data_IF_082483683151
#
_entry.id   IF_082483683151
#
_cell.length_a   1.000
_cell.length_b   1.000
_cell.length_c   1.000
_cell.angle_alpha   90.00
_cell.angle_beta   90.00
_cell.angle_gamma   90.00
#
_symmetry.space_group_name_H-M   'P 1'
#
loop_
_entity.id
_entity.type
_entity.pdbx_description
1 polymer ?
#
# COMPACT_ATOMS: atom_id res chain seq x y z
N UNK A 1 23.09 4.09 9.93
CA UNK A 1 23.22 5.41 9.80
C UNK A 1 21.96 5.75 8.88
N UNK A 2 20.90 6.31 9.34
CA UNK A 2 19.60 6.31 8.19
C UNK A 2 20.07 7.51 7.37
N UNK A 3 20.08 7.55 6.06
CA UNK A 3 20.43 8.35 4.93
C UNK A 3 18.98 8.93 4.48
N UNK A 4 18.69 10.03 4.07
CA UNK A 4 17.90 10.80 3.21
C UNK A 4 17.27 10.22 1.93
N UNK A 5 16.34 9.92 1.86
CA UNK A 5 16.06 9.16 0.60
C UNK A 5 15.85 10.10 -0.68
N UNK A 6 16.78 9.59 -1.91
CA UNK A 6 17.61 10.42 -3.16
C UNK A 6 16.02 10.70 -3.33
N UNK A 7 15.87 11.48 -4.94
CA UNK A 7 15.04 11.18 -6.03
C UNK A 7 14.44 10.07 -6.50
N UNK A 8 15.13 8.85 -6.86
CA UNK A 8 14.96 7.76 -7.25
C UNK A 8 13.99 6.97 -6.08
N UNK A 9 13.90 6.98 -4.91
CA UNK A 9 13.46 6.38 -3.50
C UNK A 9 11.92 7.14 -3.46
N UNK A 10 12.25 8.60 -3.78
CA UNK A 10 10.45 9.46 -3.82
C UNK A 10 9.93 8.97 -4.84
N UNK A 11 10.51 8.61 -6.05
CA UNK A 11 9.61 8.37 -7.14
C UNK A 11 8.99 7.50 -7.15
N UNK A 12 9.97 5.99 -6.22
CA UNK A 12 9.13 4.53 -6.22
C UNK A 12 8.33 5.05 -5.37
N UNK A 13 8.18 5.72 -4.19
CA UNK A 13 6.95 6.02 -3.05
C UNK A 13 6.29 6.37 -3.60
N UNK A 14 6.02 7.82 -5.06
CA UNK A 14 4.91 7.90 -5.21
C UNK A 14 4.27 6.96 -6.05
N UNK A 15 4.89 6.06 -6.97
CA UNK A 15 4.61 5.01 -7.86
C UNK A 15 3.82 3.82 -6.50
N UNK A 16 4.09 3.94 -5.48
CA UNK A 16 3.82 2.94 -4.57
C UNK A 16 2.38 3.06 -4.04
N UNK A 17 2.29 4.60 -3.68
CA UNK A 17 1.41 5.45 -3.19
C UNK A 17 -0.36 5.44 -4.28
N UNK A 18 0.17 5.81 -5.64
CA UNK A 18 -0.27 6.01 -6.63
C UNK A 18 -1.26 4.58 -6.87
N UNK A 19 -0.39 3.56 -6.99
CA UNK A 19 -0.74 2.20 -7.19
C UNK A 19 -2.07 1.55 -6.13
N UNK A 20 -1.82 1.75 -4.51
CA UNK A 20 -2.91 1.64 -4.09
C UNK A 20 -4.35 2.78 -3.65
N UNK A 21 -4.06 3.90 -4.56
CA UNK A 21 -5.08 4.70 -4.59
C UNK A 21 -5.19 5.73 -3.87
N UNK A 22 -4.07 5.68 -3.65
CA UNK A 22 -3.66 7.09 -2.00
C UNK A 22 -3.15 8.33 -2.60
N UNK A 23 -3.08 8.73 -3.65
CA UNK A 23 -2.30 10.23 -4.71
C UNK A 23 -3.36 10.81 -3.72
N UNK A 24 -2.83 11.87 -3.69
CA UNK A 24 -3.00 13.38 -2.54
C UNK A 24 -3.41 13.63 -1.64
N UNK A 25 -3.13 11.89 -1.08
CA UNK A 25 -2.96 11.73 0.79
C UNK A 25 -1.29 11.52 1.04
N UNK A 26 -0.60 11.93 0.40
CA UNK A 26 1.04 11.30 1.20
C UNK A 26 1.53 12.33 2.16
N UNK A 27 0.89 13.48 2.49
CA UNK A 27 1.35 14.74 3.40
C UNK A 27 -0.03 14.16 4.79
N UNK A 28 -0.86 13.64 4.53
CA UNK A 28 -1.90 13.19 5.72
C UNK A 28 -1.68 12.45 6.64
N UNK A 29 -1.29 12.69 8.20
CA UNK A 29 -1.55 11.73 8.92
C UNK A 29 -1.59 10.59 8.83
N UNK A 30 -1.01 9.45 9.07
CA UNK A 30 -1.74 8.27 9.30
C UNK A 30 -2.63 8.01 10.02
N UNK A 31 -2.46 8.25 11.35
CA UNK A 31 -4.14 8.19 12.51
C UNK A 31 -5.25 9.57 11.59
N UNK A 32 -4.81 10.30 10.70
CA UNK A 32 -6.08 10.78 10.10
C UNK A 32 -6.97 9.90 8.96
N UNK A 33 -6.06 8.99 8.74
CA UNK A 33 -6.86 7.82 7.30
C UNK A 33 -7.57 7.07 7.67
N UNK A 34 -8.94 6.41 7.42
CA UNK A 34 -9.77 5.44 7.32
C UNK A 34 -9.20 4.48 7.44
N UNK A 35 -9.78 3.41 8.34
CA UNK A 35 -8.89 2.03 8.13
C UNK A 35 -8.46 1.24 7.42
N UNK A 36 -9.54 0.99 5.97
CA UNK A 36 -9.03 0.65 5.07
C UNK A 36 -7.68 1.29 4.09
N UNK A 37 -7.57 2.62 4.18
CA UNK A 37 -6.42 3.51 3.88
C UNK A 37 -5.32 3.31 5.02
N UNK A 38 -5.02 3.64 5.98
CA UNK A 38 -4.15 3.16 6.99
C UNK A 38 -3.57 1.77 6.38
N UNK A 39 -4.67 0.29 6.09
CA UNK A 39 -3.69 -1.08 5.44
C UNK A 39 -3.20 -0.93 3.76
N UNK A 40 -4.16 0.15 3.38
CA UNK A 40 -3.07 0.63 1.71
C UNK A 40 -1.99 1.07 1.98
N UNK A 41 -2.05 2.06 3.33
CA UNK A 41 -0.46 2.67 3.27
C UNK A 41 0.32 1.45 3.52
N UNK A 42 0.55 0.83 4.36
CA UNK A 42 0.95 -0.52 5.00
C UNK A 42 1.27 -1.07 3.56
N UNK A 43 0.60 -1.69 2.22
CA UNK A 43 1.12 -2.17 0.86
C UNK A 43 1.91 -1.39 0.06
N UNK A 44 1.40 -0.03 0.26
CA UNK A 44 2.64 0.92 -0.16
C UNK A 44 3.85 0.75 0.43
N UNK A 45 4.15 0.77 1.39
CA UNK A 45 5.23 0.79 1.90
C UNK A 45 5.84 -0.90 1.65
N UNK A 46 5.33 -1.89 1.62
CA UNK A 46 5.90 -3.37 1.10
C UNK A 46 6.04 -3.45 -0.37
N UNK A 47 5.13 -2.80 -0.59
CA UNK A 47 5.43 -2.43 -2.72
C UNK A 47 6.80 -1.78 -2.78
N UNK A 48 7.36 -0.61 -1.99
CA UNK A 48 8.51 0.45 -2.76
C UNK A 48 9.53 -0.91 -2.89
N UNK A 49 9.68 -1.82 -2.37
CA UNK A 49 11.10 -2.75 -2.35
C UNK A 49 10.67 -3.84 -3.40
N UNK A 50 9.40 -3.86 -4.25
CA UNK A 50 9.50 -4.62 -5.62
C UNK A 50 9.61 -6.27 -5.24
N UNK A 51 8.70 -6.54 -4.15
CA UNK A 51 8.44 -7.83 -3.67
C UNK A 51 7.81 -8.73 -4.81
N UNK A 52 8.32 -10.17 -4.78
CA UNK A 52 7.54 -10.93 -5.52
C UNK A 52 6.71 -11.85 -4.99
N UNK A 53 6.97 -11.64 -3.54
CA UNK A 53 5.88 -12.47 -2.51
C UNK A 53 5.48 -11.13 -1.62
N UNK A 54 3.87 -11.46 -1.16
CA UNK A 54 3.43 -10.81 0.42
C UNK A 54 2.99 -11.58 1.41
N UNK A 55 3.27 -11.54 2.25
CA UNK A 55 2.26 -12.18 3.31
C UNK A 55 1.67 -11.18 4.15
N UNK A 56 0.26 -11.53 4.19
CA UNK A 56 -0.40 -10.77 5.00
C UNK A 56 -1.31 -11.93 6.05
N UNK A 57 -1.34 -10.95 7.73
CA UNK A 57 -1.60 -11.56 8.50
C UNK A 57 -2.42 -10.86 9.15
N UNK A 58 -3.92 -11.75 8.88
CA UNK A 58 -5.26 -10.52 9.29
C UNK A 58 -5.08 -9.20 8.86
N UNK A 59 -4.91 -8.81 7.46
CA UNK A 59 -4.82 -7.87 6.79
C UNK A 59 -5.95 -6.61 6.59
N UNK A 60 -6.90 -7.39 7.38
CA UNK A 60 -8.54 -6.26 6.87
C UNK A 60 -8.83 -6.30 8.69
N UNK A 61 -8.48 -6.59 9.77
CA UNK A 61 -9.00 -6.49 10.95
C UNK A 61 -9.49 -5.37 11.41
N UNK A 62 -10.74 -4.94 11.76
CA UNK A 62 -10.58 -3.94 12.16
C UNK A 62 -11.41 -2.76 10.68
N UNK A 63 -11.83 -3.13 9.88
CA UNK A 63 -12.08 -2.20 9.26
C UNK A 63 -13.30 -2.78 8.37
N UNK A 64 -14.12 -1.86 7.83
CA UNK A 64 -15.56 -2.35 7.07
C UNK A 64 -15.99 -2.71 6.08
N UNK A 65 -17.10 -3.48 5.83
CA UNK A 65 -16.62 -4.27 4.67
C UNK A 65 -16.88 -3.95 3.31
N UNK A 66 -17.12 -2.15 3.39
CA UNK A 66 -17.06 -1.97 1.92
C UNK A 66 -15.51 -1.81 2.06
N UNK A 67 -15.04 -1.27 2.80
CA UNK A 67 -12.99 -0.88 2.57
C UNK A 67 -12.94 -2.07 2.76
N UNK A 68 -12.96 -3.07 3.06
CA UNK A 68 -12.64 -4.82 3.04
C UNK A 68 -12.69 -5.45 1.80
N UNK A 69 -13.67 -4.82 1.11
CA UNK A 69 -14.22 -5.37 -0.71
C UNK A 69 -12.90 -4.69 -1.63
N UNK A 70 -12.61 -3.43 -1.72
CA UNK A 70 -12.01 -2.68 -2.08
C UNK A 70 -10.58 -2.93 -1.86
N UNK A 71 -10.27 -3.37 -0.93
CA UNK A 71 -8.70 -3.97 -0.12
C UNK A 71 -8.35 -5.09 -1.04
N UNK A 72 -9.36 -6.78 -1.24
CA UNK A 72 -9.10 -7.55 -1.68
C UNK A 72 -9.02 -7.24 -3.26
N UNK A 73 -9.72 -6.26 -3.68
CA UNK A 73 -9.68 -6.17 -4.83
C UNK A 73 -8.35 -5.22 -5.39
N UNK A 74 -7.52 -4.68 -4.86
CA UNK A 74 -6.22 -4.34 -4.77
C UNK A 74 -5.13 -5.77 -4.78
N UNK A 75 -5.53 -6.12 -3.90
CA UNK A 75 -4.88 -7.86 -3.63
C UNK A 75 -4.54 -8.27 -5.03
N UNK A 76 -5.46 -8.62 -5.48
CA UNK A 76 -6.13 -9.04 -6.46
C UNK A 76 -5.77 -8.43 -8.02
N UNK A 77 -5.61 -7.05 -8.10
CA UNK A 77 -5.21 -6.42 -9.69
C UNK A 77 -3.55 -6.50 -8.87
N UNK A 78 -2.67 -6.06 -7.94
CA UNK A 78 -1.61 -6.25 -7.63
C UNK A 78 -0.85 -7.50 -8.26
N UNK A 79 -1.60 -8.94 -7.66
CA UNK A 79 -1.30 -10.31 -8.52
C UNK A 79 -1.36 -10.19 -9.78
N UNK A 80 -2.39 -9.79 -10.45
CA UNK A 80 -2.79 -9.75 -11.79
C UNK A 80 -1.62 -9.29 -12.91
N UNK A 81 -1.31 -7.50 -12.41
CA UNK A 81 -0.57 -6.92 -13.04
C UNK A 81 0.85 -7.05 -12.99
N UNK A 82 1.22 -7.32 -11.33
CA UNK A 82 2.68 -7.63 -11.27
C UNK A 82 3.14 -8.92 -10.70
N UNK A 83 2.14 -10.52 -10.65
CA UNK A 83 2.66 -11.91 -10.34
C UNK A 83 3.49 -11.51 -9.05
N UNK A 84 2.61 -10.72 -8.26
CA UNK A 84 2.54 -11.09 -6.83
C UNK A 84 2.22 -11.99 -6.33
N UNK A 85 2.90 -13.18 -5.66
CA UNK A 85 2.29 -14.10 -4.94
C UNK A 85 1.52 -13.19 -3.84
N UNK A 86 0.56 -13.85 -2.70
CA UNK A 86 -0.09 -13.30 -2.34
C UNK A 86 -0.35 -14.61 -0.99
#
# INVERSE_FOLDING_TARGET
>A
LFRRPGKAEKEKVHEAIARVGLSGLEQRNIGKLSGGQQQRVFIARALVSEPEVLILDEPTVGVDARSENEFYDLLLSLNVERNISL
#
